data_IF_757610838948
#
_entry.id   IF_757610838948
#
_cell.length_a   1.000
_cell.length_b   1.000
_cell.length_c   1.000
_cell.angle_alpha   90.00
_cell.angle_beta   90.00
_cell.angle_gamma   90.00
#
_symmetry.space_group_name_H-M   'P 1'
#
loop_
_entity.id
_entity.type
_entity.pdbx_description
1 polymer ?
#
# COMPACT_ATOMS: atom_id res chain seq x y z
N UNK A 1 -15.99 8.47 18.76
CA UNK A 1 -16.14 8.93 17.41
C UNK A 1 -16.41 8.26 16.25
N UNK A 2 -15.67 6.93 15.92
CA UNK A 2 -15.65 6.53 14.75
C UNK A 2 -17.05 5.24 14.86
N UNK A 3 -17.36 5.00 15.96
CA UNK A 3 -18.33 3.92 16.39
C UNK A 3 -19.60 4.73 15.37
N UNK A 4 -19.80 6.30 15.83
CA UNK A 4 -20.95 7.17 15.29
C UNK A 4 -20.94 7.19 14.27
N UNK A 5 -19.83 7.36 13.24
CA UNK A 5 -19.70 7.71 12.10
C UNK A 5 -19.93 6.34 11.18
N UNK A 6 -19.82 5.55 12.02
CA UNK A 6 -20.29 3.96 11.30
C UNK A 6 -21.65 3.72 11.43
N UNK A 7 -22.38 4.20 12.62
CA UNK A 7 -23.68 3.94 12.79
C UNK A 7 -24.39 4.81 12.19
N UNK A 8 -24.86 5.90 11.36
CA UNK A 8 -25.07 6.76 10.23
C UNK A 8 -24.66 6.67 9.06
N UNK A 9 -23.59 5.91 8.86
CA UNK A 9 -23.59 5.71 7.55
C UNK A 9 -23.88 4.23 6.92
N UNK A 10 -23.87 3.22 8.23
CA UNK A 10 -23.84 1.50 8.13
C UNK A 10 -25.07 1.15 6.86
N UNK A 11 -26.45 2.05 6.81
CA UNK A 11 -27.68 1.79 6.30
C UNK A 11 -27.35 2.54 4.47
N UNK A 12 -26.60 3.63 4.72
CA UNK A 12 -25.91 3.48 3.22
C UNK A 12 -25.31 2.87 2.32
N UNK A 13 -24.28 2.53 3.16
CA UNK A 13 -23.12 1.18 2.89
C UNK A 13 -23.74 -0.14 2.60
N UNK A 14 -24.83 -0.78 2.71
CA UNK A 14 -25.27 -2.17 2.72
C UNK A 14 -24.27 -3.08 2.14
N UNK A 15 -23.39 -2.53 1.19
CA UNK A 15 -22.74 -3.60 0.26
C UNK A 15 -20.65 -3.35 0.80
N UNK A 16 -20.62 -2.69 1.64
CA UNK A 16 -19.04 -2.17 1.48
C UNK A 16 -18.80 -2.43 2.99
N UNK A 17 -16.90 -2.57 2.93
CA UNK A 17 -16.26 -2.98 3.74
C UNK A 17 -16.11 -1.57 4.56
N UNK A 18 -16.40 -1.79 5.91
CA UNK A 18 -15.46 -0.64 6.84
C UNK A 18 -14.07 -0.92 7.28
N UNK A 19 -12.90 -0.13 7.16
CA UNK A 19 -11.47 -0.15 7.45
C UNK A 19 -11.03 0.41 8.04
N UNK A 20 -9.64 0.16 8.85
CA UNK A 20 -9.07 1.41 9.69
C UNK A 20 -7.82 1.01 9.36
N UNK A 21 -7.10 1.85 9.01
CA UNK A 21 -5.39 1.29 9.62
C UNK A 21 -5.03 2.67 10.72
N UNK A 22 -4.60 1.87 12.19
CA UNK A 22 -3.74 3.01 13.24
C UNK A 22 -2.68 2.59 13.63
N UNK A 23 -1.98 3.38 14.49
CA UNK A 23 -0.51 3.35 14.53
C UNK A 23 -1.05 2.28 15.37
N UNK A 24 -1.82 1.82 16.33
CA UNK A 24 -1.92 1.38 17.56
C UNK A 24 -0.62 1.58 18.85
N UNK A 25 -0.63 3.08 18.67
CA UNK A 25 0.61 3.69 20.00
C UNK A 25 -0.44 4.00 21.36
N UNK A 26 -1.22 3.43 21.21
CA UNK A 26 -2.01 4.19 22.31
C UNK A 26 -2.67 2.64 23.54
N UNK A 27 -3.05 3.13 24.56
CA UNK A 27 -3.74 1.99 25.61
C UNK A 27 -5.18 1.67 24.78
N UNK A 28 -5.08 0.30 24.64
CA UNK A 28 -6.48 -0.44 24.11
C UNK A 28 -7.33 -0.23 25.13
N UNK A 29 -9.01 -0.01 24.82
CA UNK A 29 -10.04 -0.35 25.95
C UNK A 29 -10.81 -0.69 25.22
N UNK A 30 -12.19 -1.04 25.99
CA UNK A 30 -13.27 -2.01 25.97
C UNK A 30 -14.08 -1.55 24.51
N UNK A 31 -14.27 -0.11 24.48
CA UNK A 31 -14.34 0.84 22.82
C UNK A 31 -14.16 0.23 22.26
N UNK A 32 -12.53 0.06 21.97
CA UNK A 32 -11.69 -0.37 20.81
C UNK A 32 -12.10 -1.66 20.49
N UNK A 33 -11.91 -2.58 21.25
CA UNK A 33 -12.63 -4.26 21.38
C UNK A 33 -13.59 -4.07 20.43
N UNK A 34 -14.55 -2.97 21.17
CA UNK A 34 -16.32 -3.06 20.48
C UNK A 34 -16.24 -2.71 18.93
N UNK A 35 -15.60 -2.26 18.82
CA UNK A 35 -15.21 -1.11 17.57
C UNK A 35 -14.85 -2.40 16.47
N UNK A 36 -13.72 -2.68 16.66
CA UNK A 36 -12.99 -3.83 15.91
C UNK A 36 -13.71 -4.90 16.01
N UNK A 37 -14.44 -5.90 16.77
CA UNK A 37 -15.03 -6.82 16.47
C UNK A 37 -16.22 -6.58 16.08
N UNK A 38 -16.98 -5.83 16.32
CA UNK A 38 -18.16 -5.05 15.36
C UNK A 38 -18.04 -4.26 14.00
N UNK A 39 -18.03 -2.98 13.63
CA UNK A 39 -18.03 -2.31 12.40
C UNK A 39 -16.66 -2.98 11.65
N UNK A 40 -15.41 -3.33 12.17
CA UNK A 40 -14.54 -3.40 11.57
C UNK A 40 -14.42 -4.63 11.44
N UNK A 41 -15.46 -5.76 11.84
CA UNK A 41 -15.46 -7.27 11.23
C UNK A 41 -14.24 -7.87 11.51
N UNK A 42 -13.35 -7.78 12.83
CA UNK A 42 -11.97 -8.11 13.58
C UNK A 42 -10.72 -8.03 12.37
N UNK A 43 -11.14 -7.09 11.19
CA UNK A 43 -10.20 -6.95 10.76
C UNK A 43 -9.63 -5.60 10.80
N UNK A 44 -8.10 -5.20 10.40
CA UNK A 44 -7.38 -4.01 10.60
C UNK A 44 -6.55 -3.42 10.23
N UNK A 45 -5.85 -2.33 9.41
CA UNK A 45 -4.47 -2.43 9.35
C UNK A 45 -3.42 -1.74 10.65
N UNK A 46 -2.16 -1.84 10.61
CA UNK A 46 -1.20 -0.93 10.95
C UNK A 46 0.07 -1.08 10.22
N UNK A 47 1.24 -0.09 10.91
CA UNK A 47 1.80 0.04 9.66
C UNK A 47 3.41 0.43 10.88
N UNK A 48 4.35 -0.09 10.19
CA UNK A 48 5.96 -0.39 10.42
C UNK A 48 6.63 -0.16 10.08
N UNK A 49 7.65 1.15 9.97
CA UNK A 49 8.68 2.07 9.75
C UNK A 49 9.81 1.65 10.32
N UNK A 50 10.87 1.24 9.90
CA UNK A 50 12.39 1.05 10.85
C UNK A 50 12.79 2.79 11.13
N UNK A 51 12.85 2.89 12.40
CA UNK A 51 13.52 4.33 12.78
C UNK A 51 12.59 5.47 12.84
N UNK A 52 11.48 5.44 12.25
CA UNK A 52 11.09 6.77 11.81
C UNK A 52 9.14 6.44 12.11
N UNK A 53 8.80 5.61 12.51
CA UNK A 53 7.53 5.32 12.80
C UNK A 53 7.44 5.60 14.29
N UNK A 54 7.78 5.39 14.83
CA UNK A 54 8.33 5.51 16.73
C UNK A 54 9.12 6.41 17.29
N UNK A 55 8.33 7.57 18.20
CA UNK A 55 9.74 8.29 18.96
C UNK A 55 10.39 7.55 19.94
N UNK A 56 10.03 5.89 20.40
CA UNK A 56 11.23 5.82 20.84
C UNK A 56 10.59 4.20 21.29
N UNK A 57 11.63 3.42 21.57
CA UNK A 57 11.20 1.87 22.09
C UNK A 57 10.21 1.35 23.37
N UNK A 58 9.68 2.60 23.52
CA UNK A 58 8.56 2.46 24.53
C UNK A 58 7.59 2.50 23.19
N UNK A 59 6.87 3.21 22.25
CA UNK A 59 5.98 3.32 21.97
C UNK A 59 5.93 1.99 20.57
N UNK A 60 7.51 1.33 20.39
CA UNK A 60 7.95 -0.02 19.51
C UNK A 60 6.87 -1.03 20.29
N UNK A 61 7.03 -1.15 21.74
CA UNK A 61 6.96 -1.81 22.24
C UNK A 61 5.38 -2.33 22.56
N UNK A 62 5.04 -0.81 22.79
CA UNK A 62 3.39 -0.89 23.39
C UNK A 62 2.61 -1.34 21.98
N UNK A 63 3.18 -1.07 20.61
CA UNK A 63 2.45 -1.07 19.16
C UNK A 63 3.00 -3.10 18.89
N UNK A 64 3.92 -3.64 19.56
CA UNK A 64 3.94 -4.96 19.49
C UNK A 64 2.57 -5.81 20.44
N UNK A 65 3.13 -5.13 21.69
CA UNK A 65 1.74 -5.45 22.70
C UNK A 65 0.42 -5.29 22.00
N UNK A 66 0.43 -4.47 21.87
CA UNK A 66 -1.53 -4.15 21.04
C UNK A 66 -1.49 -5.26 20.01
N UNK A 67 -0.66 -5.78 18.91
CA UNK A 67 -0.90 -6.39 18.05
C UNK A 67 -0.68 -7.69 18.20
N UNK A 68 0.01 -8.58 19.59
CA UNK A 68 -0.45 -9.79 20.37
C UNK A 68 -1.53 -9.82 20.90
N UNK A 69 -2.27 -8.58 21.62
CA UNK A 69 -3.90 -8.83 22.00
C UNK A 69 -4.71 -8.78 21.05
N UNK A 70 -5.23 -8.25 19.62
CA UNK A 70 -5.60 -8.11 18.66
C UNK A 70 -5.41 -9.77 18.20
N UNK A 71 -4.08 -10.27 17.77
CA UNK A 71 -4.14 -11.61 17.28
C UNK A 71 -4.85 -12.52 18.41
N UNK A 72 -4.65 -12.80 19.22
CA UNK A 72 -5.26 -13.75 20.33
C UNK A 72 -6.08 -13.55 20.66
N UNK A 73 -6.99 -12.08 20.31
CA UNK A 73 -8.84 -12.24 20.27
C UNK A 73 -9.00 -12.50 18.71
N UNK A 74 -8.21 -13.61 17.95
CA UNK A 74 -8.74 -13.92 16.43
C UNK A 74 -8.85 -12.44 15.57
N UNK A 75 -8.37 -11.09 15.70
CA UNK A 75 -8.27 -10.22 14.84
C UNK A 75 -6.95 -10.17 13.79
N UNK A 76 -7.53 -10.44 12.06
CA UNK A 76 -6.99 -10.23 11.29
C UNK A 76 -6.32 -8.80 11.37
N UNK A 77 -4.79 -8.94 11.26
CA UNK A 77 -3.96 -7.49 10.83
C UNK A 77 -3.22 -7.54 9.86
N UNK A 78 -3.30 -6.34 9.03
CA UNK A 78 -2.65 -6.14 7.61
C UNK A 78 -1.59 -5.19 8.20
N UNK A 79 -0.65 -5.61 7.72
CA UNK A 79 1.16 -5.00 8.26
C UNK A 79 1.36 -4.24 7.09
N UNK A 80 1.15 -2.79 7.09
CA UNK A 80 1.62 -1.34 5.96
C UNK A 80 2.88 -1.89 6.36
N UNK A 81 4.67 -1.60 5.53
CA UNK A 81 5.72 -1.20 5.49
C UNK A 81 6.35 -0.13 4.36
N UNK A 82 6.59 0.80 4.90
CA UNK A 82 7.05 2.04 3.71
C UNK A 82 8.53 0.90 3.71
N UNK A 83 8.62 1.19 2.18
CA UNK A 83 9.78 0.49 1.46
C UNK A 83 10.71 2.04 1.52
N UNK A 84 11.47 2.25 2.86
CA UNK A 84 12.14 3.47 3.34
C UNK A 84 14.24 2.67 2.67
N UNK A 85 14.73 3.99 2.78
CA UNK A 85 16.16 3.45 2.60
C UNK A 85 17.10 2.06 3.71
N UNK A 86 15.71 2.78 4.97
CA UNK A 86 16.04 2.01 5.98
C UNK A 86 15.81 0.34 5.98
N UNK A 87 14.46 0.38 5.57
CA UNK A 87 13.85 -0.86 5.01
C UNK A 87 14.48 -2.01 3.54
N UNK A 88 15.09 -1.48 2.85
CA UNK A 88 15.72 -2.14 1.98
C UNK A 88 17.49 -2.29 2.24
N UNK A 89 17.82 -1.62 3.37
CA UNK A 89 18.93 -2.28 4.11
C UNK A 89 18.91 -3.27 4.82
N UNK A 90 17.51 -3.94 5.44
CA UNK A 90 16.96 -5.29 5.78
C UNK A 90 17.21 -6.22 4.66
N UNK A 91 17.81 -7.22 5.20
CA UNK A 91 17.61 -8.06 4.20
C UNK A 91 16.11 -8.55 4.02
N UNK A 92 16.02 -9.15 2.32
CA UNK A 92 14.44 -9.37 2.76
C UNK A 92 14.01 -10.66 3.55
N UNK A 93 14.87 -11.80 4.11
CA UNK A 93 14.49 -12.75 4.52
C UNK A 93 14.54 -12.67 6.26
N UNK A 94 15.14 -11.72 6.38
CA UNK A 94 15.30 -11.54 7.77
C UNK A 94 13.67 -10.48 8.44
N UNK A 95 13.67 -9.74 7.49
CA UNK A 95 12.32 -9.04 7.63
C UNK A 95 11.39 -10.16 7.45
N UNK A 96 10.92 -11.26 6.68
CA UNK A 96 10.02 -11.97 6.42
C UNK A 96 9.59 -12.76 7.58
N UNK A 97 10.89 -13.09 8.23
CA UNK A 97 10.77 -13.58 9.42
C UNK A 97 10.38 -13.05 10.58
N UNK A 98 10.86 -12.17 10.67
CA UNK A 98 10.16 -10.70 12.08
C UNK A 98 8.93 -10.53 11.53
N UNK A 99 8.33 -10.56 10.38
CA UNK A 99 6.77 -10.64 10.22
C UNK A 99 6.14 -12.05 10.51
N UNK A 100 6.79 -13.61 10.34
CA UNK A 100 6.26 -13.95 10.59
C UNK A 100 5.81 -14.80 12.11
N UNK A 101 7.20 -14.14 12.61
CA UNK A 101 7.46 -14.28 14.19
C UNK A 101 5.88 -13.47 14.70
N UNK A 102 6.01 -11.89 14.43
CA UNK A 102 4.95 -11.16 14.90
C UNK A 102 3.59 -12.00 14.79
N UNK A 103 3.26 -12.99 14.17
CA UNK A 103 1.74 -13.71 13.62
C UNK A 103 0.79 -12.93 13.07
N UNK A 104 1.44 -11.91 12.12
CA UNK A 104 0.61 -11.19 11.03
C UNK A 104 0.04 -11.89 9.87
N UNK A 105 -1.35 -11.63 9.33
CA UNK A 105 -1.57 -12.30 8.44
C UNK A 105 -1.58 -12.13 7.02
N UNK A 106 -1.13 -10.51 6.86
CA UNK A 106 -1.56 -9.88 5.67
C UNK A 106 -0.16 -8.87 5.41
N UNK A 107 0.61 -8.62 4.85
CA UNK A 107 1.63 -7.64 4.49
C UNK A 107 1.68 -7.10 3.23
N UNK A 108 1.76 -5.67 2.85
CA UNK A 108 1.93 -4.82 2.17
C UNK A 108 3.10 -3.90 2.14
N UNK A 109 4.47 -3.98 1.33
CA UNK A 109 5.58 -3.40 1.21
C UNK A 109 4.85 -1.86 0.08
N UNK A 110 4.76 -0.68 1.35
CA UNK A 110 4.22 0.62 -0.03
C UNK A 110 5.16 1.41 -0.07
N UNK A 111 5.47 1.62 -1.63
CA UNK A 111 6.61 2.50 -1.50
C UNK A 111 6.44 3.93 -1.49
N UNK A 112 7.10 4.57 -1.55
CA UNK A 112 6.96 6.14 -0.48
C UNK A 112 6.95 6.88 -1.92
N UNK A 113 5.74 7.82 -2.10
CA UNK A 113 5.63 8.98 -2.83
C UNK A 113 5.98 10.53 -2.11
N UNK A 114 6.33 11.18 -3.01
CA UNK A 114 6.86 12.39 -2.41
C UNK A 114 5.92 13.67 -1.52
N UNK A 115 5.06 12.89 -1.06
CA UNK A 115 4.05 13.70 -0.20
C UNK A 115 4.05 13.73 1.30
N UNK A 116 3.50 14.66 2.07
CA UNK A 116 3.46 14.85 3.16
C UNK A 116 4.39 15.46 3.95
N UNK A 117 5.11 14.77 5.31
CA UNK A 117 6.27 14.56 6.09
C UNK A 117 7.07 14.07 5.37
N UNK A 118 6.94 12.94 4.33
CA UNK A 118 8.17 12.56 3.47
C UNK A 118 8.96 13.26 2.45
N UNK A 119 8.07 14.08 2.14
CA UNK A 119 8.98 15.74 1.22
C UNK A 119 9.76 16.50 2.22
N UNK A 120 10.11 16.36 3.52
CA UNK A 120 10.90 17.18 4.49
C UNK A 120 11.86 16.01 4.56
N UNK A 121 11.85 14.44 4.36
CA UNK A 121 13.06 13.93 4.65
C UNK A 121 13.59 12.97 3.26
N UNK A 122 13.91 13.92 2.07
CA UNK A 122 14.75 13.05 1.05
C UNK A 122 15.18 12.19 1.52
N UNK A 123 15.87 11.86 2.32
CA UNK A 123 17.08 10.81 2.96
C UNK A 123 16.32 9.43 3.20
N UNK A 124 15.30 9.52 3.28
CA UNK A 124 14.44 8.32 3.39
C UNK A 124 13.83 7.15 2.22
N UNK A 125 13.94 8.39 1.23
CA UNK A 125 13.76 7.50 -0.12
C UNK A 125 14.71 6.69 -0.79
N UNK A 126 14.88 5.41 -1.04
CA UNK A 126 15.45 4.82 -1.79
C UNK A 126 15.89 5.10 -3.14
N UNK A 127 16.99 4.84 -3.74
CA UNK A 127 17.23 4.96 -4.89
C UNK A 127 16.28 3.73 -5.84
N UNK A 128 15.63 4.11 -6.93
CA UNK A 128 14.81 3.59 -7.61
C UNK A 128 15.71 2.06 -7.97
N UNK A 129 17.05 1.97 -8.67
CA UNK A 129 17.54 0.96 -9.01
C UNK A 129 17.88 -0.31 -7.70
N UNK A 130 18.28 0.36 -6.37
CA UNK A 130 18.36 -0.25 -5.30
C UNK A 130 17.28 -1.15 -4.88
N UNK A 131 16.05 -0.16 -4.76
CA UNK A 131 14.44 -0.61 -4.33
C UNK A 131 14.25 -1.78 -5.08
N UNK A 132 14.17 -1.89 -6.58
CA UNK A 132 14.39 -2.54 -7.62
C UNK A 132 15.02 -3.99 -7.15
N UNK A 133 15.95 -3.77 -7.03
CA UNK A 133 16.75 -4.91 -6.32
C UNK A 133 16.13 -5.62 -5.46
N UNK A 134 16.20 -4.79 -4.66
CA UNK A 134 15.51 -5.73 -3.29
C UNK A 134 14.10 -6.22 -3.58
N UNK A 135 13.34 -5.85 -4.33
CA UNK A 135 12.09 -6.55 -4.66
C UNK A 135 12.24 -8.15 -5.14
N UNK A 136 13.35 -7.91 -6.27
CA UNK A 136 13.54 -8.91 -6.70
C UNK A 136 14.66 -9.86 -5.26
N UNK A 137 15.17 -9.53 -5.14
CA UNK A 137 15.83 -10.54 -4.05
C UNK A 137 14.45 -10.81 -2.87
N UNK A 138 13.71 -9.69 -2.39
CA UNK A 138 12.61 -10.51 -1.60
C UNK A 138 11.96 -11.55 -2.53
N UNK A 139 11.84 -11.53 -3.40
CA UNK A 139 10.72 -12.82 -4.25
C UNK A 139 11.84 -13.76 -4.35
N UNK A 140 13.11 -13.84 -4.29
CA UNK A 140 13.96 -15.25 -4.47
C UNK A 140 13.51 -15.93 -3.42
N UNK A 141 13.80 -14.73 -1.94
CA UNK A 141 14.09 -15.58 -0.95
C UNK A 141 12.66 -15.72 -0.54
N UNK A 142 11.61 -15.13 -0.43
CA UNK A 142 10.32 -15.66 -0.43
C UNK A 142 9.78 -17.13 -1.12
N UNK A 143 10.35 -17.27 -2.17
CA UNK A 143 10.14 -18.66 -3.20
C UNK A 143 11.24 -19.67 -2.27
N UNK A 144 12.54 -19.39 -1.84
CA UNK A 144 13.54 -20.45 -1.46
C UNK A 144 13.21 -20.80 0.19
N UNK A 145 12.73 -19.96 0.88
CA UNK A 145 11.68 -20.43 2.29
C UNK A 145 10.48 -20.72 2.17
N UNK A 146 9.89 -20.95 1.07
CA UNK A 146 8.27 -20.94 1.61
C UNK A 146 7.33 -19.55 2.01
N UNK A 147 7.73 -18.61 1.97
CA UNK A 147 7.23 -17.24 3.07
C UNK A 147 5.92 -17.00 2.74
N UNK A 148 5.74 -17.71 1.38
CA UNK A 148 3.93 -17.54 1.14
C UNK A 148 2.77 -18.57 1.96
N UNK A 149 3.69 -19.18 2.36
CA UNK A 149 2.77 -20.45 3.56
C UNK A 149 2.79 -19.88 5.21
N UNK A 150 3.43 -18.33 5.24
CA UNK A 150 3.90 -17.80 6.20
C UNK A 150 2.43 -16.90 6.36
N UNK A 151 2.47 -16.02 5.57
CA UNK A 151 1.60 -14.88 5.49
C UNK A 151 1.04 -14.52 4.26
N UNK A 152 0.34 -13.93 3.86
CA UNK A 152 -0.20 -12.95 2.61
C UNK A 152 0.26 -11.92 2.25
N UNK A 153 1.97 -11.91 1.31
CA UNK A 153 2.79 -10.57 1.05
C UNK A 153 2.07 -10.51 -0.61
N UNK A 154 1.28 -8.89 -0.22
CA UNK A 154 0.25 -8.48 -1.10
C UNK A 154 0.92 -7.74 -2.29
N UNK A 155 2.00 -7.28 -1.78
CA UNK A 155 2.58 -6.61 -2.99
C UNK A 155 3.21 -7.23 -4.02
N UNK A 156 3.62 -8.59 -3.50
CA UNK A 156 4.32 -9.44 -4.79
C UNK A 156 2.85 -10.52 -5.32
N UNK A 157 1.74 -10.98 -4.84
CA UNK A 157 0.51 -11.27 -5.07
C UNK A 157 -0.01 -10.39 -6.03
N UNK A 158 0.05 -8.91 -5.60
CA UNK A 158 -0.65 -8.19 -6.76
C UNK A 158 0.09 -8.59 -8.12
N UNK A 159 1.62 -8.58 -8.02
CA UNK A 159 2.36 -8.95 -8.89
C UNK A 159 2.04 -9.92 -9.84
N UNK A 160 1.88 -11.56 -9.49
CA UNK A 160 2.17 -12.57 -9.86
C UNK A 160 0.80 -12.69 -10.13
N UNK A 161 -0.23 -12.08 -9.72
CA UNK A 161 -1.62 -12.39 -10.27
C UNK A 161 -2.12 -11.61 -11.59
N UNK A 162 -1.23 -10.66 -11.90
CA UNK A 162 -1.06 -9.96 -13.45
C UNK A 162 -0.51 -11.00 -14.22
N UNK A 163 0.38 -11.36 -13.50
CA UNK A 163 0.92 -12.80 -14.65
C UNK A 163 0.23 -13.50 -15.10
N UNK A 164 -0.33 -13.93 -13.95
CA UNK A 164 -1.79 -15.20 -14.35
C UNK A 164 -2.64 -14.99 -15.27
N UNK A 165 -3.36 -14.12 -14.58
CA UNK A 165 -4.28 -13.56 -15.15
C UNK A 165 -4.36 -12.47 -16.31
N UNK A 166 -3.44 -11.57 -16.74
CA UNK A 166 -3.27 -10.74 -17.58
C UNK A 166 -3.72 -9.29 -16.99
N UNK A 167 -4.15 -9.48 -15.83
CA UNK A 167 -5.66 -8.14 -15.45
C UNK A 167 -4.84 -7.99 -13.74
N UNK A 168 -4.90 -6.13 -13.88
CA UNK A 168 -4.59 -5.45 -12.91
C UNK A 168 -5.32 -5.77 -11.72
N UNK A 169 -4.89 -6.24 -10.89
CA UNK A 169 -6.14 -5.97 -9.28
C UNK A 169 -5.99 -4.98 -8.79
N UNK A 170 -6.40 -4.02 -9.11
CA UNK A 170 -5.83 -2.78 -8.13
C UNK A 170 -4.91 -2.57 -7.69
N UNK A 171 -4.79 -1.91 -6.77
CA UNK A 171 -3.19 -1.44 -5.83
C UNK A 171 -2.16 -0.74 -6.98
N UNK A 172 -0.93 -0.23 -6.22
CA UNK A 172 -0.40 0.57 -7.39
C UNK A 172 -0.39 0.37 -8.22
N UNK A 173 -0.64 -0.63 -9.23
CA UNK A 173 -0.38 -0.99 -10.94
C UNK A 173 -1.78 -0.53 -11.63
N UNK A 174 -2.44 -0.16 -10.79
CA UNK A 174 -4.29 -0.06 -11.43
C UNK A 174 -4.47 1.17 -12.08
N UNK A 175 -3.75 2.56 -12.27
CA UNK A 175 -3.85 3.84 -12.40
C UNK A 175 -4.96 4.44 -12.60
N UNK A 176 -5.85 3.66 -11.64
CA UNK A 176 -7.33 5.02 -11.75
C UNK A 176 -7.66 5.21 -10.49
N UNK A 177 -6.92 5.55 -9.79
CA UNK A 177 -7.36 6.36 -8.06
C UNK A 177 -7.54 7.57 -8.20
N UNK A 178 -7.23 8.04 -8.88
CA UNK A 178 -7.91 9.64 -9.82
C UNK A 178 -9.71 9.53 -9.84
N UNK A 179 -10.39 8.06 -10.71
CA UNK A 179 -11.47 7.97 -11.04
C UNK A 179 -12.60 7.58 -9.87
N UNK A 180 -11.68 6.48 -8.91
CA UNK A 180 -12.72 5.70 -8.23
C UNK A 180 -12.38 6.10 -7.02
N UNK A 181 -11.38 6.69 -6.43
CA UNK A 181 -11.68 7.20 -5.06
C UNK A 181 -11.92 8.71 -5.09
N UNK A 182 -12.50 9.03 -3.92
CA UNK A 182 -12.30 10.54 -3.25
C UNK A 182 -11.96 10.10 -1.95
N UNK A 183 -10.47 11.35 -1.72
CA UNK A 183 -10.17 11.21 -0.41
C UNK A 183 -10.72 12.75 0.33
N UNK A 184 -10.74 12.15 1.45
CA UNK A 184 -11.32 13.39 2.51
C UNK A 184 -10.23 13.82 2.97
N UNK A 185 -9.85 14.83 2.81
CA UNK A 185 -8.35 15.28 4.23
C UNK A 185 -9.04 15.82 5.28
N UNK A 186 -8.18 15.96 6.52
CA UNK A 186 -8.39 16.47 7.97
C UNK A 186 -9.21 17.93 7.85
N UNK A 187 -9.15 18.54 6.62
CA UNK A 187 -9.24 19.92 6.88
C UNK A 187 -10.48 19.82 5.83
N UNK A 188 -10.84 18.80 5.57
CA UNK A 188 -12.12 18.97 4.28
C UNK A 188 -11.52 19.07 2.67
N UNK A 189 -10.49 19.00 2.41
CA UNK A 189 -10.50 19.29 1.48
C UNK A 189 -10.23 17.97 0.51
N UNK A 190 -10.67 17.68 -1.34
CA UNK A 190 -10.81 16.80 -1.61
C UNK A 190 -10.09 16.03 -2.55
N UNK A 191 -9.43 15.10 -2.79
CA UNK A 191 -8.42 14.62 -3.66
C UNK A 191 -8.50 13.05 -4.08
N UNK A 192 -8.42 12.43 -5.54
CA UNK A 192 -8.34 11.05 -5.55
C UNK A 192 -7.97 10.03 -5.05
N UNK A 193 -6.53 10.38 -5.49
CA UNK A 193 -4.82 9.72 -4.66
C UNK A 193 -4.93 10.02 -3.08
N UNK A 194 -5.52 9.36 -2.14
CA UNK A 194 -5.28 9.45 -0.55
C UNK A 194 -3.29 9.87 -0.58
N UNK A 195 -2.74 9.51 -1.43
CA UNK A 195 -0.72 9.96 -1.70
C UNK A 195 -1.11 11.31 -2.31
N UNK A 196 -2.06 12.14 -2.51
CA UNK A 196 -2.08 13.08 -3.63
C UNK A 196 -1.79 13.83 -2.96
N UNK A 197 -0.39 14.63 -3.71
CA UNK A 197 0.15 16.42 -3.28
C UNK A 197 -0.63 17.45 -3.42
N UNK A 198 -0.57 18.65 -2.52
CA UNK A 198 -1.66 19.62 -2.77
C UNK A 198 -2.45 19.94 -3.69
N UNK A 199 -1.85 20.00 -4.31
CA UNK A 199 -1.66 20.27 -5.81
C UNK A 199 -2.61 19.40 -6.70
N UNK A 200 -3.47 18.29 -6.67
CA UNK A 200 -4.16 17.27 -7.29
C UNK A 200 -5.42 17.34 -6.43
N UNK A 201 -5.52 18.21 -5.02
CA UNK A 201 -6.83 18.46 -4.46
C UNK A 201 -7.80 19.19 -5.56
N UNK A 202 -8.91 19.08 -5.84
CA UNK A 202 -9.89 19.62 -6.16
C UNK A 202 -11.70 19.65 -6.53
N UNK A 203 -11.48 19.96 -4.77
CA UNK A 203 -12.90 20.66 -4.38
C UNK A 203 -12.68 20.16 -2.82
N UNK A 204 -13.46 20.54 -1.87
CA UNK A 204 -13.97 20.74 -0.34
C UNK A 204 -15.34 19.67 -0.09
N UNK A 205 -15.15 19.21 1.10
CA UNK A 205 -16.86 18.67 1.58
C UNK A 205 -17.77 19.31 1.54
N UNK A 206 -17.78 20.72 1.62
CA UNK A 206 -19.00 21.35 1.46
C UNK A 206 -19.56 21.73 0.05
N UNK A 207 -18.64 21.36 -1.37
CA UNK A 207 -19.12 21.94 -2.46
C UNK A 207 -20.04 20.60 -3.14
N UNK A 208 -20.58 21.08 -4.04
CA UNK A 208 -22.00 19.96 -4.47
C UNK A 208 -21.61 18.65 -5.20
N UNK A 209 -21.98 17.80 -5.24
CA UNK A 209 -21.46 16.61 -5.50
C UNK A 209 -21.06 16.59 -6.87
N UNK A 210 -22.05 17.24 -7.50
CA UNK A 210 -22.23 17.24 -9.19
C UNK A 210 -20.77 18.05 -9.99
N UNK A 211 -20.99 19.09 -9.15
CA UNK A 211 -19.59 20.26 -9.22
C UNK A 211 -18.09 19.14 -8.49
N UNK A 212 -18.08 18.25 -7.84
CA UNK A 212 -16.92 17.91 -7.38
C UNK A 212 -16.45 16.63 -8.41
N UNK A 213 -17.58 15.76 -9.26
CA UNK A 213 -17.63 14.91 -10.07
C UNK A 213 -17.06 15.34 -11.17
N UNK A 214 -17.69 16.67 -11.86
CA UNK A 214 -17.25 17.47 -12.89
C UNK A 214 -15.75 17.90 -12.88
N UNK A 215 -15.51 18.48 -11.54
CA UNK A 215 -14.70 19.59 -11.88
C UNK A 215 -13.21 19.57 -12.48
N UNK A 216 -12.85 20.22 -13.55
CA UNK A 216 -12.40 20.58 -14.41
C UNK A 216 -10.71 19.65 -13.93
N UNK A 217 -10.34 20.09 -12.71
CA UNK A 217 -9.13 19.75 -11.95
C UNK A 217 -8.92 18.16 -11.92
N UNK A 218 -10.25 17.63 -11.21
CA UNK A 218 -10.11 16.11 -10.91
C UNK A 218 -9.72 15.49 -12.88
N UNK A 219 -10.82 16.29 -13.36
CA UNK A 219 -10.37 15.40 -14.69
C UNK A 219 -8.97 16.09 -15.44
N UNK A 220 -8.36 16.86 -15.17
CA UNK A 220 -6.70 17.13 -15.12
C UNK A 220 -6.74 16.12 -14.78
N UNK A 221 -6.41 15.50 -13.32
CA UNK A 221 -5.93 14.46 -12.48
C UNK A 221 -5.84 13.41 -13.18
N UNK A 222 -7.00 13.15 -13.52
CA UNK A 222 -7.67 11.75 -14.26
C UNK A 222 -6.26 11.64 -15.43
N UNK A 223 -6.77 12.72 -16.40
CA UNK A 223 -5.45 12.92 -17.46
C UNK A 223 -4.17 12.19 -17.43
N UNK A 224 -3.68 12.98 -16.00
CA UNK A 224 -1.90 13.16 -15.52
C UNK A 224 -2.01 11.54 -14.99
N UNK A 225 -2.85 11.63 -13.85
CA UNK A 225 -2.47 9.56 -13.83
C UNK A 225 -2.45 8.59 -15.01
N UNK A 226 -3.60 8.69 -16.20
CA UNK A 226 -3.21 8.23 -17.82
C UNK A 226 -1.82 8.69 -18.68
N UNK A 227 -1.52 9.79 -17.80
CA UNK A 227 0.18 9.87 -18.92
C UNK A 227 1.33 8.84 -18.78
N UNK A 228 1.84 8.40 -19.44
CA UNK A 228 2.90 7.14 -19.20
C UNK A 228 4.38 8.25 -20.01
N UNK A 229 5.30 8.01 -18.91
CA UNK A 229 6.85 8.47 -19.44
C UNK A 229 6.59 7.49 -20.71
N UNK A 230 7.35 8.37 -21.66
CA UNK A 230 8.12 7.82 -22.73
C UNK A 230 8.56 6.62 -22.65
N UNK A 231 9.26 6.65 -22.07
CA UNK A 231 10.50 5.24 -21.85
C UNK A 231 9.75 3.89 -21.53
N UNK A 232 8.35 4.35 -20.58
CA UNK A 232 6.74 2.85 -20.57
C UNK A 232 6.88 2.52 -21.74
N UNK A 233 6.81 2.91 -23.16
CA UNK A 233 6.43 2.63 -24.45
C UNK A 233 6.97 1.46 -24.86
N UNK A 234 8.76 1.65 -24.62
CA UNK A 234 9.87 0.84 -25.09
C UNK A 234 10.09 -0.45 -24.14
N UNK A 235 9.28 -0.12 -22.88
CA UNK A 235 9.57 -1.43 -21.90
C UNK A 235 9.34 -2.35 -21.95
N UNK A 236 9.88 -3.74 -22.03
CA UNK A 236 9.57 -5.29 -22.10
C UNK A 236 8.56 -5.93 -21.12
N UNK A 237 7.95 -4.84 -20.14
CA UNK A 237 7.13 -5.54 -19.15
C UNK A 237 5.90 -4.27 -18.85
N UNK A 238 5.61 -3.29 -19.66
CA UNK A 238 5.07 -2.59 -19.45
C UNK A 238 3.51 -2.94 -20.04
N UNK A 239 3.69 -4.16 -20.43
CA UNK A 239 2.53 -5.10 -21.04
C UNK A 239 1.65 -5.32 -19.53
N UNK A 240 2.57 -5.78 -18.27
CA UNK A 240 2.11 -6.08 -16.97
C UNK A 240 2.20 -4.81 -16.30
N UNK A 241 3.11 -3.83 -16.50
CA UNK A 241 3.10 -2.99 -15.29
C UNK A 241 2.37 -1.61 -15.52
N UNK A 242 1.48 -1.37 -16.85
CA UNK A 242 1.21 -0.05 -16.83
C UNK A 242 1.73 1.02 -17.41
N UNK A 243 2.83 1.36 -16.43
CA UNK A 243 3.44 2.49 -16.41
C UNK A 243 4.02 2.92 -14.65
N UNK A 244 3.11 1.83 -14.24
CA UNK A 244 3.19 1.76 -12.36
C UNK A 244 2.08 3.55 -11.79
N UNK A 245 2.33 3.40 -10.40
CA UNK A 245 2.16 4.08 -9.97
C UNK A 245 2.25 5.96 -10.19
N UNK A 246 1.38 6.84 -10.67
CA UNK A 246 2.08 7.75 -11.07
C UNK A 246 2.69 8.65 -10.18
N UNK A 247 2.34 8.92 -9.15
CA UNK A 247 2.99 9.39 -7.93
C UNK A 247 4.32 9.37 -7.19
N UNK A 248 4.81 7.91 -8.00
CA UNK A 248 6.12 7.48 -8.18
C UNK A 248 7.09 8.23 -8.69
N UNK A 249 8.25 8.78 -8.25
CA UNK A 249 9.10 9.59 -8.42
C UNK A 249 10.18 8.46 -9.69
N UNK A 250 10.65 9.16 -10.72
CA UNK A 250 11.89 8.81 -11.72
C UNK A 250 12.81 9.57 -11.54
N UNK A 251 13.84 8.96 -11.05
CA UNK A 251 15.20 9.16 -10.73
C UNK A 251 15.72 9.01 -12.32
N UNK A 252 16.10 9.82 -13.21
CA UNK A 252 16.33 9.79 -14.56
C UNK A 252 15.76 9.15 -15.34
N UNK A 253 16.21 7.95 -15.99
CA UNK A 253 15.93 6.88 -16.66
C UNK A 253 14.86 5.71 -16.25
N UNK A 254 15.32 6.00 -14.51
CA UNK A 254 15.23 4.57 -13.71
C UNK A 254 13.55 5.10 -13.22
N UNK A 255 12.41 4.14 -13.32
CA UNK A 255 10.98 4.54 -12.71
C UNK A 255 11.15 3.29 -11.34
N UNK A 256 10.29 3.85 -10.43
CA UNK A 256 9.99 3.10 -9.19
C UNK A 256 9.56 2.01 -9.28
N UNK A 257 9.30 1.43 -10.19
CA UNK A 257 8.64 0.26 -10.24
C UNK A 257 9.72 -1.38 -10.38
N UNK A 258 8.76 -2.49 -9.39
CA UNK A 258 9.72 -3.50 -9.28
C UNK A 258 10.40 -4.25 -10.51
N UNK A 259 11.16 -3.48 -11.78
CA UNK A 259 10.63 -4.07 -12.82
C UNK A 259 11.53 -5.58 -13.16
N UNK A 260 13.06 -5.87 -12.40
CA UNK A 260 13.64 -6.88 -12.23
C UNK A 260 12.75 -7.85 -12.06
N UNK A 261 12.31 -7.81 -11.39
CA UNK A 261 11.43 -8.79 -10.68
C UNK A 261 10.39 -9.01 -12.04
N UNK A 262 9.29 -8.31 -12.41
CA UNK A 262 8.42 -8.24 -13.37
C UNK A 262 9.12 -8.62 -15.01
N UNK A 263 10.81 -8.57 -15.37
CA UNK A 263 11.25 -9.29 -16.33
C UNK A 263 11.41 -10.88 -15.98
N UNK A 264 11.41 -11.47 -14.53
CA UNK A 264 12.56 -12.77 -14.38
C UNK A 264 10.75 -13.46 -14.76
N UNK A 265 9.58 -12.88 -14.05
CA UNK A 265 8.24 -13.40 -14.43
C UNK A 265 7.74 -13.81 -15.87
N UNK A 266 8.31 -12.69 -16.59
CA UNK A 266 8.17 -12.27 -18.04
C UNK A 266 8.55 -13.98 -18.74
N UNK A 267 9.50 -14.37 -18.30
CA UNK A 267 11.16 -14.49 -18.69
C UNK A 267 10.11 -16.47 -18.38
N UNK A 268 9.54 -16.46 -17.16
CA UNK A 268 9.11 -17.82 -16.81
C UNK A 268 7.69 -17.95 -17.37
N UNK A 269 7.48 -17.09 -18.09
CA UNK A 269 5.86 -17.55 -18.94
C UNK A 269 6.10 -17.95 -19.81
N UNK A 270 7.46 -17.59 -21.05
CA UNK A 270 7.32 -17.99 -22.24
C UNK A 270 7.67 -19.40 -22.06
N UNK A 271 8.04 -20.09 -21.05
CA UNK A 271 8.68 -21.68 -20.70
C UNK A 271 7.49 -21.94 -19.80
N UNK A 272 6.42 -21.86 -19.45
CA UNK A 272 5.18 -22.65 -19.18
C UNK A 272 4.92 -23.09 -18.04
N UNK A 273 5.80 -22.09 -16.90
CA UNK A 273 5.58 -22.60 -15.82
C UNK A 273 5.81 -21.28 -14.55
N UNK A 274 4.41 -20.69 -14.23
CA UNK A 274 4.67 -19.80 -13.27
C UNK A 274 4.28 -20.23 -11.52
N UNK A 275 3.19 -21.41 -11.65
CA UNK A 275 2.77 -21.96 -10.72
C UNK A 275 2.94 -23.95 -10.50
N UNK A 276 4.32 -24.25 -10.33
CA UNK A 276 4.44 -25.46 -9.91
C UNK A 276 5.50 -25.50 -8.65
N UNK A 277 4.82 -25.08 -7.84
CA UNK A 277 5.60 -25.50 -6.28
C UNK A 277 4.63 -25.42 -5.52
#
# INVERSE_FOLDING_TARGET
HMTKVHNELKDLWKRQTFGITSNLVFKLKDEHFEFIDGPLNKRMGTSWDPKIRFENDKQEKLWEKNIQTLLDRGVTIKLFISVTQDTINIEPIELLKWIRDLGVQEVSFERLTGNGNANLHPEIFPKNIEQDAWFLKMHHQSEEYGARKWFENETLEVIYDKFDTGFLKGGTFCRDCEQKIFTINADGTISGCPNAAPEFQFGHLNDDIKSLINSPKRIHNIVCERSRNPLCFKCPVFEFCGGDCHQLAWQGDICGAPKSLMKELKGKLSYGNIRSS
#
